data_IF_680922442617
#
_entry.id   IF_680922442617
#
_cell.length_a   1.000
_cell.length_b   1.000
_cell.length_c   1.000
_cell.angle_alpha   90.00
_cell.angle_beta   90.00
_cell.angle_gamma   90.00
#
_symmetry.space_group_name_H-M   'P 1'
#
loop_
_entity.id
_entity.type
_entity.pdbx_description
1 polymer ?
#
# COMPACT_ATOMS: atom_id res chain seq x y z
N UNK A 1 9.42 -33.28 43.52
CA UNK A 1 9.54 -32.03 43.37
C UNK A 1 9.84 -31.65 42.24
N UNK A 2 8.60 -31.39 40.95
CA UNK A 2 9.04 -32.10 39.41
C UNK A 2 9.37 -30.19 39.32
N UNK A 3 10.37 -30.14 38.28
CA UNK A 3 10.74 -28.63 38.05
C UNK A 3 9.94 -28.43 36.58
N UNK A 4 9.29 -27.55 36.28
CA UNK A 4 8.67 -26.37 34.78
C UNK A 4 10.37 -25.82 34.29
N UNK A 5 10.60 -26.31 33.71
CA UNK A 5 11.53 -25.54 33.20
C UNK A 5 10.51 -24.45 31.65
N UNK A 6 10.39 -23.00 32.07
CA UNK A 6 10.16 -22.36 31.10
C UNK A 6 10.47 -21.73 30.16
N UNK A 7 10.97 -22.59 29.11
CA UNK A 7 11.65 -21.82 27.63
C UNK A 7 11.00 -20.31 26.82
N UNK A 8 11.84 -19.26 27.39
CA UNK A 8 11.68 -18.13 26.71
C UNK A 8 11.85 -18.15 25.76
N UNK A 9 10.77 -17.75 24.45
CA UNK A 9 11.49 -17.59 23.31
C UNK A 9 11.23 -16.15 22.41
N UNK A 10 12.07 -15.69 22.95
CA UNK A 10 12.33 -14.22 22.27
C UNK A 10 11.85 -14.29 20.99
N UNK A 11 11.10 -13.72 20.21
CA UNK A 11 11.07 -13.57 18.56
C UNK A 11 11.70 -12.02 18.64
N UNK A 12 12.75 -12.37 17.81
CA UNK A 12 13.33 -10.63 17.87
C UNK A 12 12.72 -10.18 16.58
N UNK A 13 11.95 -9.57 16.40
CA UNK A 13 10.82 -8.81 15.52
C UNK A 13 12.03 -8.00 14.23
N UNK A 14 12.63 -8.28 13.56
CA UNK A 14 13.26 -7.54 12.64
C UNK A 14 12.59 -5.79 11.86
N UNK A 15 12.38 -5.41 12.41
CA UNK A 15 11.45 -4.39 11.40
C UNK A 15 12.07 -2.86 11.84
N UNK A 16 13.19 -2.84 11.60
CA UNK A 16 13.73 -1.50 11.20
C UNK A 16 14.22 -1.25 9.85
N UNK A 17 13.15 -1.02 9.15
CA UNK A 17 13.28 -0.22 7.68
C UNK A 17 13.91 0.79 7.41
N UNK A 18 15.24 1.37 7.01
CA UNK A 18 16.05 2.49 6.84
C UNK A 18 15.00 2.67 5.90
N UNK A 19 14.38 3.48 5.72
CA UNK A 19 14.17 4.25 4.24
C UNK A 19 12.39 4.08 4.39
N UNK A 20 11.93 5.18 3.13
CA UNK A 20 10.77 5.04 2.75
C UNK A 20 9.72 4.26 2.82
N UNK A 21 8.41 4.02 3.44
CA UNK A 21 8.08 2.68 3.30
C UNK A 21 7.59 2.51 1.48
N UNK A 22 7.64 1.07 1.63
CA UNK A 22 7.14 0.61 0.45
C UNK A 22 6.17 0.35 0.26
N UNK A 23 5.48 0.42 -0.77
CA UNK A 23 3.71 -0.56 -0.96
C UNK A 23 4.06 -1.64 -1.68
N UNK A 24 3.43 -3.14 -1.04
CA UNK A 24 3.23 -4.01 -2.11
C UNK A 24 2.18 -4.26 -3.31
N UNK A 25 2.45 -4.24 -4.63
CA UNK A 25 1.07 -4.82 -5.20
C UNK A 25 1.04 -5.93 -5.58
N UNK A 26 0.22 -6.71 -5.98
CA UNK A 26 -0.12 -8.22 -6.25
C UNK A 26 -1.47 -8.35 -7.03
N UNK A 27 -1.33 -8.51 -8.49
CA UNK A 27 -2.09 -8.69 -9.34
C UNK A 27 -1.94 -9.87 -10.31
N UNK A 28 -2.46 -10.66 -11.07
CA UNK A 28 -2.39 -11.64 -12.10
C UNK A 28 -0.75 -12.42 -11.87
N UNK A 29 -0.86 -12.94 -10.54
CA UNK A 29 0.74 -13.67 -10.35
C UNK A 29 2.00 -12.82 -10.65
N UNK A 30 1.74 -11.74 -10.13
CA UNK A 30 2.68 -11.09 -10.32
C UNK A 30 2.99 -10.05 -9.19
N UNK A 31 4.08 -9.82 -8.80
CA UNK A 31 4.07 -9.12 -7.36
C UNK A 31 5.20 -7.45 -7.69
N UNK A 32 4.75 -6.30 -7.10
CA UNK A 32 5.89 -5.61 -7.64
C UNK A 32 5.51 -4.88 -6.24
N UNK A 33 7.20 -4.08 -5.79
CA UNK A 33 7.26 -3.05 -4.95
C UNK A 33 7.63 -1.88 -5.01
N UNK A 34 6.05 -0.81 -4.95
CA UNK A 34 6.55 0.48 -5.11
C UNK A 34 7.12 1.69 -3.96
N UNK A 35 8.28 2.07 -4.27
CA UNK A 35 8.64 3.00 -3.22
C UNK A 35 7.60 4.20 -3.34
N UNK A 36 7.50 5.39 -2.48
CA UNK A 36 7.09 6.59 -2.64
C UNK A 36 7.52 7.30 -3.96
N UNK A 37 6.65 8.40 -4.72
CA UNK A 37 7.12 9.07 -5.86
C UNK A 37 7.19 10.29 -4.99
N UNK A 38 6.39 10.46 -4.06
CA UNK A 38 6.77 11.73 -2.76
C UNK A 38 6.82 11.28 -1.26
N UNK A 39 7.90 11.90 -1.04
CA UNK A 39 7.68 11.73 0.80
C UNK A 39 8.37 12.71 1.35
N UNK A 40 7.73 12.87 2.46
CA UNK A 40 7.80 14.09 3.06
C UNK A 40 8.19 13.77 4.53
N UNK A 41 9.22 14.26 5.15
CA UNK A 41 9.22 14.12 6.79
C UNK A 41 8.37 14.26 7.47
N UNK A 42 8.27 14.21 8.63
CA UNK A 42 7.18 14.07 9.64
C UNK A 42 6.14 15.37 9.94
N UNK A 43 7.22 16.54 9.56
CA UNK A 43 6.98 17.86 9.51
C UNK A 43 5.91 18.31 8.19
N UNK A 44 5.97 17.65 7.32
CA UNK A 44 5.60 17.69 5.93
C UNK A 44 6.27 19.29 5.34
N UNK A 45 7.77 19.40 5.71
CA UNK A 45 8.29 20.93 5.39
C UNK A 45 9.62 20.71 3.94
N UNK A 46 9.68 18.96 4.37
CA UNK A 46 10.85 18.49 3.68
C UNK A 46 10.65 17.50 2.58
N UNK A 47 10.10 17.66 1.72
CA UNK A 47 9.52 16.67 0.77
C UNK A 47 10.80 16.00 -0.71
N UNK A 48 11.16 15.15 -0.49
CA UNK A 48 11.48 14.39 -1.70
C UNK A 48 11.26 13.13 -2.73
N UNK A 49 11.13 14.08 -3.92
CA UNK A 49 10.36 13.35 -5.34
C UNK A 49 11.53 12.39 -5.75
N UNK A 50 10.82 11.42 -6.23
CA UNK A 50 11.18 10.16 -7.09
C UNK A 50 10.39 9.50 -8.24
N UNK A 51 10.00 10.68 -9.37
CA UNK A 51 9.43 10.20 -10.31
C UNK A 51 9.65 9.07 -11.09
N UNK A 52 10.89 8.40 -11.19
CA UNK A 52 11.16 7.37 -11.31
C UNK A 52 10.84 6.20 -10.63
N UNK A 53 10.28 6.77 -9.37
CA UNK A 53 9.29 5.24 -8.13
C UNK A 53 8.53 4.68 -8.19
N UNK A 54 7.75 5.12 -9.25
CA UNK A 54 6.65 4.46 -10.00
C UNK A 54 6.97 3.62 -10.90
N UNK A 55 6.02 2.20 -10.54
CA UNK A 55 5.89 0.83 -11.09
C UNK A 55 5.28 0.10 -11.95
N UNK A 56 5.26 -0.63 -13.15
CA UNK A 56 4.08 -1.08 -13.56
C UNK A 56 3.85 -2.00 -13.33
N UNK A 57 2.47 -2.54 -13.13
CA UNK A 57 2.01 -3.87 -12.71
C UNK A 57 1.36 -4.52 -14.05
N UNK A 58 1.50 -5.49 -14.99
CA UNK A 58 0.59 -5.74 -15.52
C UNK A 58 -0.80 -6.40 -15.11
N UNK A 59 -2.16 -6.37 -15.68
CA UNK A 59 -3.35 -6.74 -14.71
C UNK A 59 -4.13 -6.87 -16.07
N UNK A 60 -4.90 -8.14 -16.59
CA UNK A 60 -5.93 -8.22 -17.37
C UNK A 60 -7.38 -6.97 -17.01
N UNK A 61 -8.12 -6.53 -17.67
CA UNK A 61 -8.93 -6.49 -18.10
C UNK A 61 -9.90 -7.08 -16.60
N UNK A 62 -10.73 -6.55 -16.28
CA UNK A 62 -11.73 -6.97 -14.63
C UNK A 62 -10.97 -7.73 -13.55
N UNK A 63 -9.29 -7.55 -13.66
CA UNK A 63 -8.78 -8.56 -12.50
C UNK A 63 -8.57 -7.57 -11.62
N UNK A 64 -8.52 -7.93 -10.11
CA UNK A 64 -7.83 -7.18 -8.57
C UNK A 64 -6.42 -7.27 -8.95
N UNK A 65 -6.11 -6.14 -8.20
CA UNK A 65 -4.73 -5.69 -7.64
C UNK A 65 -5.13 -5.70 -6.22
N UNK A 66 -4.42 -6.89 -5.26
CA UNK A 66 -4.12 -6.69 -4.11
C UNK A 66 -3.10 -5.80 -3.18
N UNK A 67 -3.29 -4.87 -2.35
CA UNK A 67 -2.63 -3.97 -1.82
C UNK A 67 -1.92 -3.99 -0.54
N UNK A 68 -0.98 -4.35 -0.10
CA UNK A 68 -0.43 -4.59 1.30
C UNK A 68 0.53 -3.46 1.50
N UNK A 69 0.26 -2.91 2.81
CA UNK A 69 0.92 -1.57 3.59
C UNK A 69 1.63 -2.26 4.68
N UNK A 70 2.92 -1.18 4.77
CA UNK A 70 3.41 -1.56 5.85
C UNK A 70 3.05 -0.70 7.12
N UNK A 71 2.84 -1.23 8.12
CA UNK A 71 2.79 -0.80 9.86
C UNK A 71 3.10 0.69 9.73
N UNK A 72 4.22 1.58 9.13
CA UNK A 72 4.30 2.79 9.01
C UNK A 72 3.56 3.65 8.30
N UNK A 73 2.57 2.85 7.36
CA UNK A 73 1.80 3.67 6.89
C UNK A 73 0.23 3.35 7.34
N UNK A 74 -0.34 1.92 7.68
CA UNK A 74 -0.99 1.70 8.59
C UNK A 74 -1.54 2.30 9.76
N UNK A 75 -0.69 2.72 10.57
CA UNK A 75 -0.77 2.78 11.45
C UNK A 75 -0.60 4.88 11.54
N UNK A 76 -1.17 5.33 10.55
CA UNK A 76 -1.23 6.88 10.09
C UNK A 76 -2.88 6.72 9.20
N UNK A 77 -3.36 7.88 8.83
CA UNK A 77 -4.71 7.83 7.89
C UNK A 77 -4.03 7.93 6.33
N UNK A 78 -4.67 6.76 5.71
CA UNK A 78 -4.26 6.49 4.15
C UNK A 78 -5.51 6.11 3.15
N UNK A 79 -5.10 6.75 2.30
CA UNK A 79 -6.34 6.42 1.07
C UNK A 79 -5.67 5.75 0.06
N UNK A 80 -6.98 5.03 -0.95
CA UNK A 80 -6.19 4.49 -1.94
C UNK A 80 -7.49 5.15 -3.01
N UNK A 81 -6.62 5.63 -4.00
CA UNK A 81 -6.96 6.15 -5.18
C UNK A 81 -6.78 5.02 -6.65
N UNK A 82 -8.05 4.82 -6.97
CA UNK A 82 -8.32 3.73 -7.91
C UNK A 82 -9.04 4.10 -9.29
N UNK A 83 -8.34 4.47 -10.11
CA UNK A 83 -8.27 4.98 -11.64
C UNK A 83 -8.07 3.74 -12.23
N UNK A 84 -9.64 4.32 -13.17
CA UNK A 84 -9.89 2.71 -14.13
C UNK A 84 -10.44 3.38 -15.60
N UNK A 85 -10.15 2.28 -16.87
CA UNK A 85 -11.20 2.64 -18.20
C UNK A 85 -12.45 1.74 -17.30
N UNK A 86 -13.62 2.25 -17.92
CA UNK A 86 -14.87 1.26 -17.85
C UNK A 86 -14.89 0.69 -19.49
N UNK A 87 -15.76 0.01 -19.65
CA UNK A 87 -16.01 -0.92 -20.96
C UNK A 87 -16.05 0.11 -22.17
N UNK A 88 -16.37 1.57 -22.05
CA UNK A 88 -16.81 2.45 -23.39
C UNK A 88 -15.37 3.18 -23.34
N UNK A 89 -14.22 2.86 -22.42
CA UNK A 89 -12.90 3.38 -22.22
C UNK A 89 -13.58 5.42 -22.01
N UNK A 90 -14.17 4.88 -20.71
CA UNK A 90 -14.22 6.33 -20.06
C UNK A 90 -13.43 5.88 -18.74
N UNK A 91 -12.50 7.09 -18.54
CA UNK A 91 -12.06 7.22 -17.17
C UNK A 91 -12.53 7.15 -16.08
N UNK A 92 -12.47 6.64 -14.78
CA UNK A 92 -13.40 6.81 -13.65
C UNK A 92 -12.41 6.65 -12.45
N UNK A 93 -12.91 7.31 -11.47
CA UNK A 93 -12.05 7.31 -9.86
C UNK A 93 -12.79 7.13 -8.69
N UNK A 94 -12.29 5.91 -8.24
CA UNK A 94 -12.51 5.81 -6.60
C UNK A 94 -11.95 5.97 -5.71
N UNK A 95 -12.13 6.45 -4.60
CA UNK A 95 -11.25 6.64 -3.64
C UNK A 95 -11.69 6.43 -2.23
N UNK A 96 -10.62 5.43 -1.46
CA UNK A 96 -10.84 4.37 -0.06
C UNK A 96 -10.13 5.34 1.09
N UNK A 97 -10.57 5.83 1.89
CA UNK A 97 -9.88 5.95 2.80
C UNK A 97 -9.81 5.21 3.89
N UNK A 98 -8.56 4.92 4.73
CA UNK A 98 -8.84 4.18 6.07
C UNK A 98 -8.06 4.59 7.38
N UNK A 99 -8.80 4.71 8.53
CA UNK A 99 -8.26 5.16 9.64
C UNK A 99 -7.67 5.03 10.12
N UNK A 100 -6.27 5.28 11.17
CA UNK A 100 -5.03 4.43 11.48
C UNK A 100 -5.24 3.30 12.21
N UNK A 101 -4.39 2.54 12.37
CA UNK A 101 -4.52 0.66 12.33
C UNK A 101 -5.61 -0.28 12.41
N UNK A 102 -5.91 0.22 11.30
CA UNK A 102 -8.12 -0.43 10.95
C UNK A 102 -7.29 -1.68 9.91
N UNK A 103 -6.79 -1.30 8.51
CA UNK A 103 -6.42 -2.17 7.31
C UNK A 103 -4.55 -2.12 7.25
N UNK A 104 -4.43 -3.79 6.79
CA UNK A 104 -3.01 -3.70 6.34
C UNK A 104 -2.96 -4.02 4.99
N UNK A 105 -4.74 -4.15 4.28
CA UNK A 105 -4.77 -4.34 3.09
C UNK A 105 -5.75 -4.22 2.50
N UNK A 106 -5.95 -3.57 0.85
CA UNK A 106 -7.13 -3.36 0.19
C UNK A 106 -6.71 -4.18 -1.27
N UNK A 107 -8.40 -4.52 -1.70
CA UNK A 107 -8.25 -4.84 -2.82
C UNK A 107 -9.16 -4.04 -3.87
N UNK A 108 -8.15 -3.60 -4.81
CA UNK A 108 -8.54 -2.40 -5.82
C UNK A 108 -9.44 -3.30 -6.99
N UNK A 109 -10.14 -3.05 -7.80
CA UNK A 109 -10.99 -3.20 -8.40
C UNK A 109 -11.75 -2.21 -9.23
N UNK A 110 -11.59 -2.28 -10.94
CA UNK A 110 -12.57 -1.43 -11.51
C UNK A 110 -13.81 -1.80 -11.79
N UNK A 111 -15.05 -0.97 -12.56
CA UNK A 111 -16.38 -1.74 -12.32
C UNK A 111 -16.58 -2.36 -13.49
N UNK A 112 -17.33 -3.42 -12.93
CA UNK A 112 -17.60 -4.83 -14.14
C UNK A 112 -16.18 -5.22 -14.93
N UNK A 113 -16.37 -6.52 -15.41
CA UNK A 113 -15.26 -7.38 -16.11
C UNK A 113 -14.58 -7.10 -16.65
N UNK A 114 -15.08 -5.87 -17.62
CA UNK A 114 -14.18 -5.54 -18.69
C UNK A 114 -13.50 -4.02 -18.57
N UNK A 115 -13.36 -3.64 -16.88
CA UNK A 115 -13.02 -2.39 -16.99
C UNK A 115 -11.66 -2.45 -16.74
N UNK A 116 -10.68 -1.83 -16.66
CA UNK A 116 -9.26 -1.89 -16.61
C UNK A 116 -8.88 -0.90 -15.63
N UNK A 117 -7.86 -1.62 -15.05
CA UNK A 117 -7.07 -0.64 -13.55
C UNK A 117 -5.65 0.26 -14.92
N UNK A 118 -5.97 1.24 -14.08
CA UNK A 118 -4.94 2.12 -15.30
C UNK A 118 -4.07 2.29 -13.86
N UNK A 119 -4.50 3.12 -12.66
CA UNK A 119 -3.47 3.60 -11.72
C UNK A 119 -4.36 3.13 -10.23
N UNK A 120 -3.37 2.51 -9.64
CA UNK A 120 -3.43 2.51 -8.27
C UNK A 120 -2.41 3.01 -7.42
N UNK A 121 -3.15 3.87 -6.79
CA UNK A 121 -2.05 4.69 -5.78
C UNK A 121 -2.65 4.82 -4.66
N UNK A 122 -1.49 4.37 -3.55
CA UNK A 122 -1.73 4.94 -1.89
C UNK A 122 -1.25 5.73 -1.53
N UNK A 123 -2.01 7.20 -0.78
CA UNK A 123 -1.42 8.03 -0.39
C UNK A 123 -1.51 8.18 1.28
N UNK A 124 -0.30 8.34 2.01
CA UNK A 124 -0.28 8.36 3.36
C UNK A 124 -0.67 9.74 3.67
N UNK A 125 -1.71 10.48 4.57
CA UNK A 125 -2.03 11.40 4.56
C UNK A 125 -1.66 12.19 5.78
N UNK A 126 -0.57 11.70 6.71
CA UNK A 126 -0.17 12.53 7.60
C UNK A 126 0.88 11.42 8.09
N UNK A 127 2.26 12.42 8.38
CA UNK A 127 3.20 11.42 9.55
C UNK A 127 2.26 10.95 10.64
N UNK A 128 2.74 9.53 11.00
CA UNK A 128 2.48 9.38 12.19
C UNK A 128 2.33 10.17 13.27
N UNK A 129 1.35 9.84 14.07
CA UNK A 129 1.15 10.87 15.40
C UNK A 129 2.64 10.66 15.97
N UNK A 130 3.39 11.95 16.45
CA UNK A 130 4.44 11.72 17.56
C UNK A 130 4.22 11.91 18.69
#
# INVERSE_FOLDING_TARGET
MTALAAGALVVTGCATSVGPPEVTFYGDGHTVNAKPVLHCDVLVRDCDKYPDAAVTLKVRPGAPVQISVPAAIRDTPWLVNVQYADAKGNLNVKQQYFSPGTRLSYTATPDGPQGQLVVVEVQQLGAAYA
#
